data_IF_377561895772
#
_entry.id   IF_377561895772
#
_cell.length_a   1.000
_cell.length_b   1.000
_cell.length_c   1.000
_cell.angle_alpha   90.00
_cell.angle_beta   90.00
_cell.angle_gamma   90.00
#
_symmetry.space_group_name_H-M   'P 1'
#
loop_
_entity.id
_entity.type
_entity.pdbx_description
1 polymer ?
#
# COMPACT_ATOMS: atom_id res chain seq x y z
N UNK A 1 -10.87 -11.27 -8.25
CA UNK A 1 -10.53 -10.98 -8.45
C UNK A 1 -10.13 -10.66 -9.12
N UNK A 2 -10.47 -11.04 -9.03
CA UNK A 2 -10.06 -10.27 -10.01
C UNK A 2 -9.35 -9.43 -10.38
N UNK A 3 -9.21 -9.27 -10.66
CA UNK A 3 -9.10 -8.75 -11.29
C UNK A 3 -8.21 -8.58 -12.13
N UNK A 4 -7.90 -8.52 -11.81
CA UNK A 4 -7.27 -8.49 -12.04
C UNK A 4 -5.95 -8.85 -13.00
N UNK A 5 -6.36 -9.40 -12.99
CA UNK A 5 -4.79 -10.32 -13.51
C UNK A 5 -4.25 -9.34 -14.75
N UNK A 6 -5.03 -8.74 -15.60
CA UNK A 6 -4.39 -8.44 -16.47
C UNK A 6 -3.87 -7.80 -16.53
N UNK A 7 -3.56 -6.63 -15.13
CA UNK A 7 -3.09 -5.48 -15.03
C UNK A 7 -1.89 -6.21 -13.81
N UNK A 8 -1.24 -6.93 -14.33
CA UNK A 8 -0.51 -7.21 -13.28
C UNK A 8 0.97 -6.60 -13.24
N UNK A 9 1.38 -5.75 -14.44
CA UNK A 9 2.40 -5.02 -13.98
C UNK A 9 2.15 -3.67 -12.98
N UNK A 10 3.00 -3.95 -12.15
CA UNK A 10 2.55 -2.86 -10.80
C UNK A 10 4.18 -2.18 -11.05
N UNK A 11 3.58 -0.78 -10.93
CA UNK A 11 4.56 0.21 -10.47
C UNK A 11 5.64 -0.49 -9.62
N UNK A 12 6.85 0.63 -9.66
CA UNK A 12 7.55 0.43 -8.47
C UNK A 12 6.91 0.81 -6.85
N UNK A 13 6.09 2.20 -7.15
CA UNK A 13 5.64 2.69 -5.95
C UNK A 13 4.62 1.70 -5.69
N UNK A 14 3.31 1.17 -6.64
CA UNK A 14 3.07 -0.20 -6.06
C UNK A 14 3.74 -1.17 -5.09
N UNK A 15 4.57 -1.71 -5.93
CA UNK A 15 5.34 -2.63 -5.31
C UNK A 15 5.67 -2.45 -3.87
N UNK A 16 6.39 -1.21 -3.18
CA UNK A 16 6.97 -0.86 -1.71
C UNK A 16 5.87 -0.18 -1.64
N UNK A 17 4.60 0.02 -2.04
CA UNK A 17 3.07 0.00 -1.37
C UNK A 17 2.67 -1.64 -0.02
N UNK A 18 2.74 -2.20 -1.59
CA UNK A 18 2.37 -3.72 -0.95
C UNK A 18 3.81 -4.19 0.15
N UNK A 19 4.59 -3.61 -0.14
CA UNK A 19 6.27 -4.19 1.06
C UNK A 19 5.87 -3.57 2.43
N UNK A 20 5.22 -2.09 2.03
CA UNK A 20 5.27 -1.56 3.73
C UNK A 20 3.54 -2.30 3.84
N UNK A 21 2.74 -2.27 3.31
CA UNK A 21 1.36 -3.08 3.97
C UNK A 21 1.89 -4.62 4.99
N UNK A 22 2.84 -5.23 3.79
CA UNK A 22 3.08 -6.62 4.87
C UNK A 22 3.44 -6.59 6.03
N UNK A 23 4.71 -5.23 6.42
CA UNK A 23 5.56 -4.87 7.56
C UNK A 23 4.24 -4.60 8.50
N UNK A 24 3.08 -4.01 8.18
CA UNK A 24 2.16 -3.60 9.29
C UNK A 24 1.19 -4.55 9.17
N UNK A 25 1.69 -4.99 11.38
CA UNK A 25 0.46 -6.17 11.33
C UNK A 25 -0.58 -5.62 11.81
N UNK A 26 -0.34 -4.38 12.12
CA UNK A 26 -1.74 -3.73 12.90
C UNK A 26 -1.51 -2.37 12.79
N UNK A 27 -2.60 -1.54 11.87
CA UNK A 27 -1.80 -0.54 12.16
C UNK A 27 -2.83 0.50 11.28
N UNK A 28 -2.29 1.31 10.61
CA UNK A 28 -2.94 2.33 9.35
C UNK A 28 -1.60 2.75 8.32
N UNK A 29 -1.87 3.48 7.48
CA UNK A 29 -0.98 3.74 6.59
C UNK A 29 -1.98 5.04 5.88
N UNK A 30 -1.89 6.16 5.50
CA UNK A 30 -2.02 6.82 4.99
C UNK A 30 -1.58 7.06 3.18
N UNK A 31 -2.14 6.76 1.95
CA UNK A 31 -1.40 6.33 1.07
C UNK A 31 -2.00 8.22 0.10
N UNK A 32 -1.12 8.86 -0.39
CA UNK A 32 -1.84 9.64 -1.21
C UNK A 32 -2.06 9.37 -2.72
N UNK A 33 -2.77 8.76 -3.19
CA UNK A 33 -3.16 8.59 -4.82
C UNK A 33 -2.97 9.52 -5.76
N UNK A 34 -2.79 9.64 -6.71
CA UNK A 34 -2.56 10.85 -8.04
C UNK A 34 -2.98 9.82 -9.05
N UNK A 35 -3.77 9.89 -10.01
CA UNK A 35 -3.61 9.75 -11.10
C UNK A 35 -4.05 8.22 -11.08
N UNK A 36 -4.77 7.47 -10.08
CA UNK A 36 -5.17 5.81 -9.83
C UNK A 36 -3.88 5.13 -9.29
N UNK A 37 -2.89 6.29 -9.07
CA UNK A 37 -1.54 5.16 -9.10
C UNK A 37 -1.03 6.20 -7.23
N UNK A 38 -0.56 5.04 -6.94
CA UNK A 38 -0.25 5.36 -5.36
C UNK A 38 1.26 6.01 -5.84
N UNK A 39 1.37 7.43 -4.65
CA UNK A 39 2.55 8.14 -4.85
C UNK A 39 2.84 8.72 -3.92
N UNK A 40 2.75 8.39 -2.17
CA UNK A 40 3.57 8.35 -1.27
C UNK A 40 2.91 8.07 -0.38
N UNK A 41 3.73 7.57 0.96
CA UNK A 41 2.54 7.51 1.86
C UNK A 41 2.94 8.67 3.05
N UNK A 42 1.93 9.17 3.61
CA UNK A 42 2.32 10.39 4.54
C UNK A 42 2.10 9.93 5.82
N UNK A 43 1.45 8.71 6.36
CA UNK A 43 1.74 8.98 7.67
C UNK A 43 1.25 6.98 7.43
N UNK A 44 2.10 6.65 8.82
CA UNK A 44 1.86 5.36 9.17
C UNK A 44 1.90 5.53 10.99
N UNK A 45 0.45 4.60 11.42
CA UNK A 45 0.13 4.25 12.46
C UNK A 45 0.59 3.37 12.70
N UNK A 46 0.95 2.58 13.91
CA UNK A 46 1.01 1.19 14.15
C UNK A 46 0.31 0.94 15.24
N UNK A 47 -0.77 0.09 15.66
CA UNK A 47 -1.61 -0.11 16.94
C UNK A 47 -0.96 -1.44 17.66
N UNK A 48 -0.35 -0.79 18.54
CA UNK A 48 0.72 -1.77 19.68
C UNK A 48 -0.84 -2.62 20.55
N UNK A 49 -0.79 -3.93 20.41
CA UNK A 49 -1.99 -5.14 21.42
C UNK A 49 -1.29 -5.04 22.30
N UNK A 50 -2.04 -4.75 23.67
CA UNK A 50 -1.43 -5.24 24.90
C UNK A 50 -1.65 -6.15 25.71
#
# INVERSE_FOLDING_TARGET
MERDEKNLSLTKEEERLIEIIRKIEFGEARVVVVDGKPTRIEEIKISIKL
#
